data_IF_380945830709
#
_entry.id   IF_380945830709
#
_cell.length_a   1.000
_cell.length_b   1.000
_cell.length_c   1.000
_cell.angle_alpha   90.00
_cell.angle_beta   90.00
_cell.angle_gamma   90.00
#
_symmetry.space_group_name_H-M   'P 1'
#
loop_
_entity.id
_entity.type
_entity.pdbx_description
1 polymer ?
#
# COMPACT_ATOMS: atom_id res chain seq x y z
N UNK A 1 28.79 11.39 12.53
CA UNK A 1 27.25 11.54 12.47
C UNK A 1 26.80 10.42 13.17
N UNK A 2 26.71 9.91 14.01
CA UNK A 2 25.87 8.50 14.38
C UNK A 2 24.33 8.30 13.74
N UNK A 3 23.91 7.04 12.53
CA UNK A 3 22.71 7.13 12.40
C UNK A 3 22.22 6.56 13.33
N UNK A 4 21.24 6.70 14.24
CA UNK A 4 20.11 6.21 14.64
C UNK A 4 18.89 5.36 13.91
N UNK A 5 19.49 3.85 14.57
CA UNK A 5 18.97 3.03 13.97
C UNK A 5 17.37 2.64 14.80
N UNK A 6 16.36 2.42 13.99
CA UNK A 6 15.53 2.45 14.69
C UNK A 6 14.53 0.63 14.31
N UNK A 7 13.73 0.73 15.14
CA UNK A 7 12.34 -0.45 14.58
C UNK A 7 11.60 -0.41 13.69
N UNK A 8 11.39 -1.24 12.57
CA UNK A 8 10.05 -1.09 11.95
C UNK A 8 9.61 -2.07 12.06
N UNK A 9 8.42 -2.58 12.24
CA UNK A 9 7.12 -3.57 11.81
C UNK A 9 6.93 -3.22 10.20
N UNK A 10 7.60 -3.69 9.56
CA UNK A 10 6.90 -4.05 8.12
C UNK A 10 6.34 -5.08 7.87
N UNK A 11 4.56 -5.08 7.22
CA UNK A 11 3.72 -5.38 6.38
C UNK A 11 3.68 -5.02 5.33
N UNK A 12 4.84 -5.60 4.27
CA UNK A 12 4.52 -5.43 2.96
C UNK A 12 2.91 -5.85 2.47
N UNK A 13 2.30 -4.78 1.84
CA UNK A 13 0.94 -4.57 0.94
C UNK A 13 1.21 -5.16 -0.17
N UNK A 14 2.43 -5.38 -0.89
CA UNK A 14 2.28 -6.23 -2.12
C UNK A 14 2.50 -7.52 -2.40
N UNK A 15 2.83 -8.42 -1.45
CA UNK A 15 3.43 -9.19 -0.84
C UNK A 15 3.39 -9.90 0.00
N UNK A 16 2.83 -10.05 1.82
CA UNK A 16 2.23 -10.23 2.80
C UNK A 16 3.92 -10.46 3.59
N UNK A 17 4.78 -9.92 3.04
CA UNK A 17 5.99 -10.34 4.03
C UNK A 17 5.93 -9.51 4.72
N UNK A 18 5.83 -10.06 6.14
CA UNK A 18 5.85 -9.39 7.77
C UNK A 18 7.16 -9.55 8.47
N UNK A 19 7.85 -8.78 8.85
CA UNK A 19 9.14 -8.43 8.81
C UNK A 19 9.45 -7.39 10.03
N UNK A 20 10.53 -7.78 11.34
CA UNK A 20 10.69 -6.35 12.22
C UNK A 20 12.04 -6.18 11.43
N UNK A 21 12.06 -4.93 10.98
CA UNK A 21 13.39 -4.42 10.55
C UNK A 21 14.06 -3.08 11.20
N UNK A 22 15.32 -3.03 10.92
CA UNK A 22 15.85 -1.68 11.17
C UNK A 22 16.87 -0.78 10.18
N UNK A 23 16.19 0.51 10.23
CA UNK A 23 16.55 1.52 9.25
C UNK A 23 16.76 3.19 9.87
N UNK A 24 17.30 3.93 9.11
CA UNK A 24 17.74 5.04 10.08
C UNK A 24 16.38 5.61 10.36
N UNK A 25 16.15 6.42 11.54
CA UNK A 25 15.24 7.60 11.82
C UNK A 25 14.75 8.21 10.77
N UNK A 26 15.49 9.10 9.80
CA UNK A 26 15.34 9.92 8.73
C UNK A 26 14.79 9.78 7.26
N UNK A 27 14.71 8.15 7.59
CA UNK A 27 13.99 7.46 6.19
C UNK A 27 12.52 7.57 5.91
N UNK A 28 11.59 7.92 5.12
CA UNK A 28 10.32 8.08 4.69
C UNK A 28 9.89 6.66 4.15
N UNK A 29 10.89 5.78 3.44
CA UNK A 29 11.04 4.33 3.01
C UNK A 29 11.59 3.75 3.14
N UNK A 30 11.29 2.35 3.05
CA UNK A 30 12.10 0.78 3.36
C UNK A 30 11.47 0.33 1.67
N UNK A 31 12.51 -0.19 1.65
CA UNK A 31 12.36 -1.63 0.14
C UNK A 31 11.72 -2.78 0.81
N UNK A 32 10.81 -3.45 0.25
CA UNK A 32 10.75 -4.95 1.06
C UNK A 32 11.68 -6.34 0.71
N UNK A 33 11.91 -6.49 1.46
CA UNK A 33 13.78 -7.47 1.09
C UNK A 33 13.10 -8.62 0.19
N UNK A 34 11.66 -9.15 0.20
CA UNK A 34 11.11 -9.71 -0.58
C UNK A 34 11.11 -9.62 -1.98
N UNK A 35 9.78 -8.91 -1.86
CA UNK A 35 9.12 -7.81 -3.76
C UNK A 35 10.17 -6.95 -3.93
N UNK A 36 11.13 -6.13 -3.51
CA UNK A 36 11.87 -5.14 -3.87
C UNK A 36 10.43 -4.17 -4.05
N UNK A 37 9.17 -3.85 -3.29
CA UNK A 37 8.52 -2.66 -3.54
C UNK A 37 8.27 -1.74 -2.52
N UNK A 38 8.31 -0.63 -2.53
CA UNK A 38 8.89 0.52 -1.90
C UNK A 38 7.88 0.41 -0.80
N UNK A 39 7.80 0.44 0.61
CA UNK A 39 6.94 0.53 1.41
C UNK A 39 6.66 2.09 2.17
N UNK A 40 6.10 2.55 2.68
CA UNK A 40 6.00 4.04 3.05
C UNK A 40 6.47 3.68 4.60
N UNK A 41 7.25 4.36 5.22
CA UNK A 41 7.45 4.16 6.67
C UNK A 41 6.34 5.61 7.41
N UNK A 42 5.28 5.34 7.68
CA UNK A 42 4.71 6.39 8.59
C UNK A 42 5.03 5.86 10.56
N UNK A 43 4.97 7.08 11.33
CA UNK A 43 5.45 7.24 12.58
C UNK A 43 4.57 6.34 12.96
N UNK A 44 5.19 5.35 13.86
CA UNK A 44 3.93 4.01 14.49
C UNK A 44 2.89 5.24 15.38
N UNK A 45 3.20 6.04 16.30
CA UNK A 45 2.49 6.86 16.84
C UNK A 45 1.79 7.96 16.50
N UNK A 46 2.06 8.28 15.08
CA UNK A 46 1.77 9.60 14.25
C UNK A 46 2.69 10.46 14.92
N UNK A 47 3.19 10.28 15.92
CA UNK A 47 4.17 11.52 16.07
C UNK A 47 5.85 11.55 15.74
N UNK A 48 6.63 12.19 15.42
CA UNK A 48 7.84 12.38 15.00
C UNK A 48 8.97 11.98 16.42
N UNK A 49 9.45 11.22 16.51
CA UNK A 49 10.92 10.57 17.83
C UNK A 49 9.92 9.91 18.49
N UNK A 50 8.57 9.49 18.66
CA UNK A 50 7.97 8.44 19.65
C UNK A 50 8.23 7.15 19.07
N UNK A 51 8.14 5.85 19.68
CA UNK A 51 8.17 4.55 19.58
C UNK A 51 6.85 4.48 20.31
N UNK A 52 5.84 3.28 19.80
CA UNK A 52 4.88 2.57 20.47
C UNK A 52 4.87 1.62 21.67
N UNK A 53 3.75 0.76 21.74
CA UNK A 53 4.15 -0.02 23.30
C UNK A 53 4.87 -1.09 23.02
N UNK A 54 5.20 -1.12 21.72
CA UNK A 54 6.32 -2.21 21.32
C UNK A 54 7.41 -2.10 21.23
N UNK A 55 7.48 -1.07 21.37
CA UNK A 55 9.12 -0.35 20.35
C UNK A 55 9.34 0.19 19.23
N UNK A 56 8.32 -0.14 18.05
CA UNK A 56 8.27 0.00 16.94
C UNK A 56 8.45 1.93 16.61
N UNK A 57 9.65 2.21 15.65
CA UNK A 57 8.99 3.70 15.76
C UNK A 57 8.66 3.97 14.89
N UNK A 58 8.77 3.11 13.37
CA UNK A 58 7.56 2.53 12.36
C UNK A 58 6.82 2.00 12.20
N UNK A 59 5.94 1.89 11.33
CA UNK A 59 4.85 0.83 10.44
C UNK A 59 5.05 1.46 9.33
N UNK A 60 5.16 0.01 8.50
CA UNK A 60 5.29 0.36 6.85
C UNK A 60 4.16 -0.69 6.43
N UNK A 61 2.99 -0.98 6.41
CA UNK A 61 1.51 -1.06 6.17
C UNK A 61 1.28 -0.74 4.95
N UNK A 62 1.73 0.35 4.42
CA UNK A 62 1.67 1.33 3.00
C UNK A 62 2.07 1.43 1.98
N UNK A 63 1.63 1.29 0.80
CA UNK A 63 2.56 1.37 -0.50
C UNK A 63 3.10 2.69 -0.40
N UNK A 64 4.23 2.53 -1.13
CA UNK A 64 5.02 4.32 -1.33
C UNK A 64 4.06 4.86 -2.57
N UNK A 65 3.73 6.29 -2.38
CA UNK A 65 3.50 7.24 -3.45
C UNK A 65 1.52 6.34 -3.89
N UNK A 66 1.05 6.03 -2.77
CA UNK A 66 -0.28 5.72 -3.29
C UNK A 66 -1.15 6.39 -4.73
N UNK A 67 -0.86 7.90 -3.96
CA UNK A 67 -1.62 8.81 -5.38
C UNK A 67 -1.16 8.35 -6.77
N UNK A 68 -0.25 7.92 -6.77
CA UNK A 68 0.84 7.43 -8.48
C UNK A 68 -0.40 6.32 -8.69
N UNK A 69 0.03 5.29 -7.72
CA UNK A 69 -0.90 4.12 -8.40
C UNK A 69 -2.42 3.86 -8.26
N UNK A 70 -2.90 5.24 -7.32
CA UNK A 70 -4.43 4.99 -7.52
C UNK A 70 -4.77 6.13 -9.40
N UNK A 71 -3.64 6.86 -9.72
CA UNK A 71 -3.69 7.65 -11.07
C UNK A 71 -3.69 7.03 -12.42
N UNK A 72 -3.23 5.33 -12.16
CA UNK A 72 -2.40 4.71 -13.09
C UNK A 72 -3.28 3.62 -13.26
N UNK A 73 -4.32 3.32 -12.20
CA UNK A 73 -5.68 2.59 -12.34
C UNK A 73 -7.15 3.38 -12.20
N UNK A 74 -7.28 4.51 -12.47
CA UNK A 74 -8.59 5.74 -12.49
C UNK A 74 -9.05 4.91 -13.61
N UNK A 75 -8.91 4.21 -14.76
CA UNK A 75 -9.86 3.88 -16.13
C UNK A 75 -10.07 2.59 -15.60
N UNK A 76 -9.37 1.67 -14.64
CA UNK A 76 -9.68 -0.12 -14.37
C UNK A 76 -11.20 -0.34 -13.85
N UNK A 77 -12.34 0.63 -13.64
CA UNK A 77 -13.20 0.59 -12.93
C UNK A 77 -14.42 1.48 -13.95
N UNK A 78 -13.82 1.66 -15.62
CA UNK A 78 -14.85 2.54 -16.29
C UNK A 78 -15.33 1.17 -16.79
N UNK A 79 -16.79 1.09 -16.87
CA UNK A 79 -17.34 0.18 -17.28
C UNK A 79 -17.42 0.46 -19.08
N UNK A 80 -16.91 -0.86 -19.62
CA UNK A 80 -16.74 -0.93 -20.90
C UNK A 80 -18.51 -0.61 -21.28
N UNK A 81 -18.78 0.54 -22.72
CA UNK A 81 -19.65 0.61 -23.24
C UNK A 81 -20.56 -0.67 -23.25
N UNK A 82 -21.61 -0.71 -22.83
CA UNK A 82 -22.61 -2.58 -23.38
C UNK A 82 -22.46 -2.40 -24.91
N UNK A 83 -21.71 -3.54 -25.48
CA UNK A 83 -21.51 -4.06 -26.55
C UNK A 83 -22.63 -4.23 -27.51
N UNK A 84 -23.33 -4.78 -26.84
CA UNK A 84 -24.78 -5.20 -27.76
C UNK A 84 -26.02 -4.56 -26.74
N UNK A 85 -27.08 -3.96 -27.39
CA UNK A 85 -28.18 -3.84 -27.21
C UNK A 85 -29.07 -5.31 -27.31
N UNK A 86 -29.46 -5.92 -26.64
CA UNK A 86 -30.09 -7.40 -26.79
C UNK A 86 -31.62 -6.93 -26.49
N UNK A 87 -32.44 -6.77 -28.18
CA UNK A 87 -33.80 -6.49 -27.63
C UNK A 87 -34.20 -8.39 -27.38
N UNK A 88 -34.60 -8.20 -26.16
CA UNK A 88 -35.90 -9.27 -25.95
C UNK A 88 -37.54 -9.22 -26.95
N UNK A 89 -36.85 -10.18 -27.51
CA UNK A 89 -38.60 -10.17 -28.54
C UNK A 89 -39.40 -10.93 -27.57
N UNK A 90 -40.51 -10.45 -27.04
CA UNK A 90 -41.87 -11.02 -26.09
C UNK A 90 -42.49 -11.77 -27.89
N UNK A 91 -42.05 -13.11 -27.98
CA UNK A 91 -42.79 -14.19 -28.98
C UNK A 91 -44.36 -13.91 -28.23
N UNK A 92 -45.31 -13.41 -28.92
CA UNK A 92 -46.60 -14.14 -28.39
C UNK A 92 -46.66 -15.19 -28.72
N UNK A 93 -47.29 -16.51 -27.64
CA UNK A 93 -48.15 -17.33 -27.90
C UNK A 93 -49.24 -16.96 -28.36
N UNK A 94 -50.04 -17.55 -29.61
CA UNK A 94 -51.04 -17.36 -29.94
C UNK A 94 -52.30 -18.28 -30.00
#
# INVERSE_FOLDING_TARGET
MEFIKVKVDLQCPFCGNCKVVKVGAHRKAITCPSCKQAVFLSWATGIEGETDEHGYYFHAVEPCNIRKINQEFQDAFEDAPPKHSFTIRNKMRG
#
